data_IF_482335132242
#
_entry.id   IF_482335132242
#
_cell.length_a   1.000
_cell.length_b   1.000
_cell.length_c   1.000
_cell.angle_alpha   90.00
_cell.angle_beta   90.00
_cell.angle_gamma   90.00
#
_symmetry.space_group_name_H-M   'P 1'
#
loop_
_entity.id
_entity.type
_entity.pdbx_description
1 polymer ?
#
# COMPACT_ATOMS: atom_id res chain seq x y z
N UNK A 1 11.00 -19.11 7.26
CA UNK A 1 9.37 -18.64 7.23
C UNK A 1 8.29 -19.13 8.47
N UNK A 2 8.40 -18.63 9.47
CA UNK A 2 7.18 -19.54 10.47
C UNK A 2 6.07 -19.29 10.19
N UNK A 3 5.13 -20.13 10.42
CA UNK A 3 3.41 -19.96 10.56
C UNK A 3 2.62 -20.24 11.85
N UNK A 4 1.71 -19.72 11.71
CA UNK A 4 1.32 -20.31 13.15
C UNK A 4 -0.71 -19.93 12.40
N UNK A 5 -1.01 -21.37 12.47
CA UNK A 5 -2.75 -21.41 12.12
C UNK A 5 -3.66 -21.04 13.56
N UNK A 6 -4.30 -20.18 13.88
CA UNK A 6 -4.94 -19.82 15.06
C UNK A 6 -5.67 -20.75 15.82
N UNK A 7 -6.31 -21.94 14.64
CA UNK A 7 -7.06 -22.69 15.23
C UNK A 7 -6.13 -23.98 15.97
N UNK A 8 -5.00 -24.28 15.61
CA UNK A 8 -4.04 -25.14 16.19
C UNK A 8 -3.07 -24.87 17.43
N UNK A 9 -3.20 -23.39 17.39
CA UNK A 9 -2.20 -22.33 18.08
C UNK A 9 -2.62 -22.47 19.85
N UNK A 10 -3.88 -22.97 19.81
CA UNK A 10 -4.70 -22.47 20.90
C UNK A 10 -5.31 -21.36 21.35
N UNK A 11 -6.24 -21.10 19.92
CA UNK A 11 -6.48 -19.63 19.89
C UNK A 11 -5.93 -18.73 19.66
N UNK A 12 -6.51 -17.56 19.85
CA UNK A 12 -6.19 -16.59 19.65
C UNK A 12 -4.66 -15.76 20.44
N UNK A 13 -4.91 -16.00 21.95
CA UNK A 13 -4.06 -15.68 22.89
C UNK A 13 -3.06 -16.64 23.25
N UNK A 14 -3.22 -17.74 22.50
CA UNK A 14 -2.02 -18.90 22.55
C UNK A 14 -0.84 -18.79 21.23
N UNK A 15 -1.83 -18.27 20.09
CA UNK A 15 -0.82 -18.06 19.08
C UNK A 15 -0.03 -16.63 18.48
N UNK A 16 -0.83 -15.50 19.10
CA UNK A 16 -0.15 -14.12 20.13
C UNK A 16 1.02 -14.53 20.73
N UNK A 17 1.10 -15.66 21.52
CA UNK A 17 2.69 -15.68 22.33
C UNK A 17 3.07 -16.67 21.30
N UNK A 18 3.09 -17.63 21.11
CA UNK A 18 3.99 -18.47 19.99
C UNK A 18 4.78 -17.32 19.25
N UNK A 19 3.72 -17.10 18.28
CA UNK A 19 3.87 -15.72 17.11
C UNK A 19 5.08 -15.00 17.86
N UNK A 20 4.86 -14.08 18.95
CA UNK A 20 6.23 -13.32 19.18
C UNK A 20 7.22 -13.82 19.76
N UNK A 21 7.24 -14.90 20.27
CA UNK A 21 8.21 -15.67 20.33
C UNK A 21 9.62 -15.75 19.35
N UNK A 22 8.32 -16.52 18.47
CA UNK A 22 8.96 -16.88 17.37
C UNK A 22 9.96 -15.04 16.56
N UNK A 23 8.84 -14.23 16.43
CA UNK A 23 9.45 -12.76 16.05
C UNK A 23 10.96 -12.51 16.93
N UNK A 24 10.70 -12.44 18.13
CA UNK A 24 11.75 -11.64 18.39
C UNK A 24 12.85 -12.69 18.72
N UNK A 25 12.98 -13.61 18.35
CA UNK A 25 14.11 -14.82 17.84
C UNK A 25 14.26 -14.54 16.45
N UNK A 26 13.87 -14.54 15.63
CA UNK A 26 14.17 -13.80 14.42
C UNK A 26 14.46 -12.43 14.62
N UNK A 27 13.90 -11.85 15.20
CA UNK A 27 14.99 -10.19 15.31
C UNK A 27 16.09 -10.35 15.90
N UNK A 28 16.62 -11.07 17.28
CA UNK A 28 17.81 -11.32 17.77
C UNK A 28 18.87 -12.09 16.55
N UNK A 29 18.01 -13.04 15.68
CA UNK A 29 19.08 -13.57 14.22
C UNK A 29 19.37 -12.58 13.48
N UNK A 30 18.30 -11.92 13.24
CA UNK A 30 18.68 -10.11 12.29
C UNK A 30 19.63 -9.55 12.75
N UNK A 31 19.74 -9.22 13.40
CA UNK A 31 20.39 -8.42 14.93
C UNK A 31 21.93 -8.84 14.46
N UNK A 32 22.13 -10.17 14.65
CA UNK A 32 23.68 -10.50 14.53
C UNK A 32 24.24 -10.69 12.89
N UNK A 33 23.43 -10.08 11.78
CA UNK A 33 23.97 -10.12 10.76
C UNK A 33 24.90 -8.55 10.44
N UNK A 34 25.85 -8.82 9.56
CA UNK A 34 26.65 -7.72 9.69
C UNK A 34 26.16 -6.79 8.57
N UNK A 35 25.87 -5.56 9.12
CA UNK A 35 25.55 -4.77 7.97
C UNK A 35 26.50 -4.37 6.73
N UNK A 36 25.66 -4.21 5.68
CA UNK A 36 26.35 -3.73 4.22
C UNK A 36 26.23 -2.78 3.90
N UNK A 37 26.76 -1.91 2.90
CA UNK A 37 26.00 -0.68 2.15
C UNK A 37 25.37 -1.32 1.32
N UNK A 38 24.14 -0.68 0.65
CA UNK A 38 23.86 -0.71 -0.53
C UNK A 38 23.33 0.26 -1.22
N UNK A 39 22.73 0.11 -2.56
CA UNK A 39 22.80 1.50 -3.24
C UNK A 39 21.21 1.38 -3.23
N UNK A 40 20.50 2.72 -3.49
CA UNK A 40 19.06 3.22 -3.63
C UNK A 40 18.38 2.14 -4.70
N UNK A 41 18.62 1.33 -5.87
CA UNK A 41 18.66 0.52 -6.16
C UNK A 41 17.67 -0.99 -6.12
N UNK A 42 18.59 -0.77 -4.37
CA UNK A 42 18.03 -2.15 -3.71
C UNK A 42 17.02 -2.00 -2.38
N UNK A 43 16.59 -1.22 -2.50
CA UNK A 43 15.63 0.03 -1.48
C UNK A 43 14.10 -0.12 -2.78
N UNK A 44 13.02 -0.87 -1.94
CA UNK A 44 11.87 -1.19 -1.94
C UNK A 44 10.55 -0.35 -1.29
N UNK A 45 10.23 0.41 -1.29
CA UNK A 45 9.69 1.58 -0.59
C UNK A 45 8.26 1.26 -0.93
N UNK A 46 7.45 0.93 0.25
CA UNK A 46 5.85 1.35 0.24
C UNK A 46 4.98 2.25 0.05
N UNK A 47 3.72 2.57 0.32
CA UNK A 47 3.63 4.05 -0.02
C UNK A 47 1.76 3.92 0.74
N UNK A 48 1.78 4.26 1.81
CA UNK A 48 0.53 4.13 2.33
C UNK A 48 -0.40 5.42 3.44
N UNK A 49 -1.83 5.49 3.18
CA UNK A 49 -2.37 6.31 4.15
C UNK A 49 -3.20 6.53 4.35
N UNK A 50 -3.67 6.46 6.42
CA UNK A 50 -4.55 7.31 7.06
C UNK A 50 -4.85 8.02 7.29
N UNK A 51 -5.84 8.06 7.97
CA UNK A 51 -6.18 9.37 8.65
C UNK A 51 -6.43 10.51 7.91
N UNK A 52 -6.38 10.78 6.31
CA UNK A 52 -6.64 11.43 5.61
C UNK A 52 -7.18 12.33 5.43
N UNK A 53 -6.90 13.81 5.46
CA UNK A 53 -8.05 15.15 4.97
C UNK A 53 -7.69 15.63 3.83
N UNK A 54 -7.98 16.85 3.73
CA UNK A 54 -8.37 17.28 2.46
C UNK A 54 -6.72 17.92 2.65
N UNK A 55 -5.23 18.26 3.25
CA UNK A 55 -4.06 18.77 3.05
C UNK A 55 -3.60 17.14 2.42
N UNK A 56 -4.20 16.75 2.90
CA UNK A 56 -3.16 14.94 2.19
C UNK A 56 -3.20 14.63 0.62
N UNK A 57 -4.15 15.31 0.19
CA UNK A 57 -3.71 15.13 -1.20
C UNK A 57 -2.89 16.61 -1.80
N UNK A 58 -3.20 17.57 -1.68
CA UNK A 58 -2.15 18.56 -1.79
C UNK A 58 -1.20 18.60 -1.35
N UNK A 59 -0.88 17.90 -0.14
CA UNK A 59 0.76 18.14 0.46
C UNK A 59 1.34 17.03 0.87
N UNK A 60 1.11 16.07 1.46
CA UNK A 60 1.72 14.88 2.05
C UNK A 60 1.91 13.57 1.23
N UNK A 61 0.78 13.37 0.36
CA UNK A 61 0.67 12.58 -0.46
C UNK A 61 1.59 12.83 -1.96
N UNK A 62 1.78 14.32 -2.33
CA UNK A 62 2.72 14.70 -3.53
C UNK A 62 4.06 14.83 -3.36
N UNK A 63 4.34 14.60 -1.89
CA UNK A 63 5.36 15.16 -0.96
C UNK A 63 5.90 13.75 -1.19
N UNK A 64 5.41 12.40 -0.53
CA UNK A 64 5.65 11.00 -0.89
C UNK A 64 5.81 10.60 -2.62
N UNK A 65 5.26 10.91 -3.13
CA UNK A 65 4.87 10.83 -4.40
C UNK A 65 6.01 11.41 -5.31
N UNK A 66 6.60 12.51 -4.94
CA UNK A 66 8.25 12.86 -5.09
C UNK A 66 9.24 12.35 -4.94
N UNK A 67 9.33 11.76 -3.37
CA UNK A 67 10.14 10.69 -2.83
C UNK A 67 9.91 9.18 -4.06
N UNK A 68 9.00 8.95 -4.16
CA UNK A 68 8.88 7.77 -4.86
C UNK A 68 9.49 7.91 -6.24
N UNK A 69 9.56 9.26 -7.21
CA UNK A 69 9.86 9.60 -7.92
C UNK A 69 11.56 9.80 -8.01
N UNK A 70 11.71 10.31 -7.04
CA UNK A 70 13.65 10.40 -6.63
C UNK A 70 14.04 8.86 -6.84
N UNK A 71 13.52 7.92 -5.72
CA UNK A 71 14.04 6.58 -5.68
C UNK A 71 13.61 5.93 -6.96
N UNK A 72 12.85 5.71 -7.95
CA UNK A 72 12.53 4.86 -9.00
C UNK A 72 13.84 5.95 -10.05
N UNK A 73 14.12 7.23 -9.78
CA UNK A 73 15.19 7.71 -10.71
C UNK A 73 16.66 6.93 -10.40
N UNK A 74 16.71 6.77 -9.03
CA UNK A 74 18.18 6.18 -8.50
C UNK A 74 17.58 4.48 -8.51
N UNK A 75 17.23 3.84 -9.66
CA UNK A 75 16.79 2.44 -9.77
C UNK A 75 15.85 1.72 -8.48
N UNK A 76 15.66 2.50 -7.61
CA UNK A 76 14.55 1.74 -6.47
C UNK A 76 13.45 1.41 -7.02
N UNK A 77 12.58 0.85 -6.25
CA UNK A 77 11.54 0.40 -6.06
C UNK A 77 10.37 1.22 -5.82
N UNK A 78 9.19 1.75 -5.58
CA UNK A 78 8.02 2.30 -4.97
C UNK A 78 6.94 1.46 -5.22
N UNK A 79 6.18 1.16 -4.65
CA UNK A 79 4.89 0.34 -4.40
C UNK A 79 3.58 1.04 -3.83
N UNK A 80 2.82 1.36 -5.47
CA UNK A 80 1.37 2.51 -4.36
C UNK A 80 0.83 0.81 -4.13
N UNK A 81 -0.30 1.50 -3.12
CA UNK A 81 -1.13 0.30 -2.63
C UNK A 81 -2.50 0.41 -2.87
N UNK A 82 -3.21 -0.05 -2.06
CA UNK A 82 -4.56 0.67 -1.61
C UNK A 82 -5.45 0.84 -3.04
N UNK A 83 -6.25 -0.31 -3.65
CA UNK A 83 -7.09 -0.51 -4.66
C UNK A 83 -7.91 -0.06 -4.91
N UNK A 84 -8.74 -0.09 -3.85
CA UNK A 84 -9.84 0.54 -3.47
C UNK A 84 -10.34 2.12 -3.69
N UNK A 85 -8.67 2.81 -3.11
CA UNK A 85 -8.53 3.92 -3.13
C UNK A 85 -7.75 4.96 -4.58
N UNK A 86 -8.10 3.49 -5.49
CA UNK A 86 -8.30 4.32 -7.05
C UNK A 86 -9.14 4.15 -7.40
N UNK A 87 -10.37 3.70 -7.56
CA UNK A 87 -11.58 4.20 -7.79
C UNK A 87 -12.47 5.48 -8.08
N UNK A 88 -13.07 6.06 -9.54
CA UNK A 88 -12.94 7.24 -9.97
C UNK A 88 -11.55 7.66 -10.58
N UNK A 89 -10.65 7.60 -9.89
CA UNK A 89 -9.08 7.91 -10.70
C UNK A 89 -8.19 6.79 -11.56
N UNK A 90 -8.64 5.51 -11.33
CA UNK A 90 -7.48 4.66 -12.02
C UNK A 90 -7.44 4.96 -13.70
N UNK A 91 -8.14 5.89 -14.04
CA UNK A 91 -8.06 5.79 -15.84
C UNK A 91 -6.35 6.65 -15.44
N UNK A 92 -6.59 7.73 -14.66
CA UNK A 92 -4.88 8.22 -14.71
C UNK A 92 -4.20 7.38 -14.20
N UNK A 93 -3.82 6.39 -13.46
CA UNK A 93 -3.05 5.17 -13.68
C UNK A 93 -2.54 4.62 -14.75
N UNK A 94 -3.64 3.79 -15.08
CA UNK A 94 -4.22 2.87 -16.40
C UNK A 94 -3.19 3.84 -17.98
N UNK A 95 -3.14 4.99 -17.64
CA UNK A 95 -2.64 6.09 -18.74
C UNK A 95 -0.85 5.82 -18.60
N UNK A 96 -0.76 5.63 -17.32
CA UNK A 96 1.21 5.97 -17.05
C UNK A 96 1.48 4.51 -16.90
N UNK A 97 0.73 3.08 -17.55
CA UNK A 97 1.11 1.72 -17.59
C UNK A 97 2.09 1.46 -19.41
N UNK A 98 3.17 1.22 -18.55
CA UNK A 98 4.51 0.87 -19.15
C UNK A 98 3.97 0.40 -20.95
N UNK A 99 2.51 -0.65 -20.81
CA UNK A 99 2.37 -1.66 -21.74
C UNK A 99 0.53 -1.34 -22.07
N UNK A 100 0.00 -1.53 -23.08
CA UNK A 100 -1.81 -1.83 -23.04
C UNK A 100 -1.81 -2.90 -21.81
N UNK A 101 -1.37 -3.96 -21.91
CA UNK A 101 -1.37 -4.99 -21.22
C UNK A 101 -1.62 -4.23 -19.85
N UNK A 102 -0.58 -3.84 -19.28
CA UNK A 102 -0.87 -3.31 -17.92
C UNK A 102 -1.58 -2.30 -17.86
N UNK A 103 -2.05 -1.27 -18.76
CA UNK A 103 -3.52 -0.13 -18.43
C UNK A 103 -4.84 -1.30 -18.19
N UNK A 104 -4.41 -2.42 -18.89
CA UNK A 104 -5.77 -3.37 -18.98
C UNK A 104 -6.01 -3.87 -17.14
N UNK A 105 -4.86 -4.14 -16.61
CA UNK A 105 -4.53 -4.84 -15.57
C UNK A 105 -5.08 -3.94 -14.28
N UNK A 106 -4.74 -2.86 -14.47
CA UNK A 106 -5.04 -1.57 -13.76
C UNK A 106 -6.11 -1.60 -13.35
N UNK A 107 -6.73 -1.10 -14.57
CA UNK A 107 -8.36 -0.68 -14.68
C UNK A 107 -9.27 -2.06 -13.97
N UNK A 108 -8.77 -3.42 -14.50
CA UNK A 108 -9.21 -4.57 -13.93
C UNK A 108 -9.73 -4.89 -12.55
N UNK A 109 -8.04 -4.59 -11.86
CA UNK A 109 -8.51 -4.88 -10.68
C UNK A 109 -9.07 -3.35 -9.95
N UNK A 110 -9.21 -2.23 -10.09
CA UNK A 110 -9.92 -1.21 -9.74
C UNK A 110 -11.34 -1.66 -10.01
N UNK A 111 -11.95 -2.26 -11.40
CA UNK A 111 -13.23 -2.82 -11.32
C UNK A 111 -13.68 -3.81 -10.35
N UNK A 112 -12.39 -5.07 -9.85
CA UNK A 112 -12.96 -6.13 -9.41
C UNK A 112 -13.15 -5.57 -8.27
N UNK A 113 -12.65 -4.57 -7.39
CA UNK A 113 -13.15 -3.90 -6.04
C UNK A 113 -14.72 -3.20 -6.02
N UNK A 114 -15.01 -2.83 -7.04
CA UNK A 114 -16.22 -2.00 -7.49
C UNK A 114 -17.44 -2.94 -7.29
N UNK A 115 -16.85 -4.78 -8.41
CA UNK A 115 -17.80 -5.50 -8.59
C UNK A 115 -18.28 -6.32 -6.99
N UNK A 116 -17.16 -6.45 -6.19
CA UNK A 116 -16.96 -7.07 -5.03
C UNK A 116 -17.85 -6.44 -3.68
N UNK A 117 -17.69 -5.12 -4.28
CA UNK A 117 -19.18 -4.13 -3.39
C UNK A 117 -20.01 -4.20 -3.87
N UNK A 118 -20.60 -4.62 -5.08
CA UNK A 118 -22.01 -4.64 -5.48
C UNK A 118 -22.14 -6.24 -4.89
N UNK A 119 -21.39 -7.13 -5.29
CA UNK A 119 -22.09 -8.71 -4.78
C UNK A 119 -22.51 -8.45 -3.24
N UNK A 120 -21.51 -7.45 -2.22
CA UNK A 120 -22.00 -7.31 -1.20
C UNK A 120 -23.06 -6.42 -0.95
N UNK A 121 -23.77 -5.86 -2.05
CA UNK A 121 -25.15 -5.23 -1.93
C UNK A 121 -24.89 -3.64 -1.50
N UNK A 122 -23.64 -3.45 -1.33
CA UNK A 122 -23.20 -1.96 -0.85
C UNK A 122 -22.34 -1.64 -1.85
N UNK A 123 -22.04 0.35 -1.79
CA UNK A 123 -21.39 0.80 -2.85
C UNK A 123 -19.99 1.46 -1.62
N UNK A 124 -18.84 1.25 -2.07
CA UNK A 124 -18.01 1.96 -1.31
C UNK A 124 -18.13 3.12 -0.28
N UNK A 125 -18.69 3.59 -1.78
CA UNK A 125 -19.21 5.71 -1.91
C UNK A 125 -20.12 5.80 -0.21
N UNK A 126 -20.58 4.61 0.46
CA UNK A 126 -21.27 5.11 1.32
C UNK A 126 -20.52 4.95 2.83
N UNK A 127 -19.59 4.24 2.35
CA UNK A 127 -18.57 4.45 4.08
C UNK A 127 -17.26 4.81 3.83
N UNK A 128 -16.86 5.53 2.61
CA UNK A 128 -15.51 5.83 2.33
C UNK A 128 -15.74 7.39 1.00
N UNK A 129 -15.71 8.39 1.49
CA UNK A 129 -14.70 8.61 3.02
C UNK A 129 -15.08 8.52 4.01
N UNK A 130 -14.73 7.75 5.01
CA UNK A 130 -15.29 8.00 6.51
C UNK A 130 -15.70 8.84 6.87
N UNK A 131 -16.05 8.98 8.18
CA UNK A 131 -16.83 10.59 8.96
C UNK A 131 -15.51 11.16 9.10
N UNK A 132 -14.34 10.56 9.82
CA UNK A 132 -13.42 11.21 10.27
C UNK A 132 -12.51 11.88 8.78
N UNK A 133 -12.63 11.52 7.83
CA UNK A 133 -12.11 12.51 6.55
C UNK A 133 -13.47 13.57 6.22
N UNK A 134 -14.31 12.99 6.29
CA UNK A 134 -15.37 14.09 5.89
C UNK A 134 -15.29 15.54 7.18
N UNK A 135 -14.95 15.24 8.31
CA UNK A 135 -14.27 16.09 9.10
C UNK A 135 -13.33 16.70 8.77
N UNK A 136 -12.64 16.14 8.36
CA UNK A 136 -10.80 16.69 7.92
C UNK A 136 -11.34 17.13 6.49
N UNK A 137 -12.35 17.53 5.76
CA UNK A 137 -12.77 18.56 4.78
C UNK A 137 -12.43 17.60 2.91
N UNK A 138 -12.71 16.02 3.64
CA UNK A 138 -12.83 15.45 2.08
C UNK A 138 -14.24 14.92 1.77
N UNK A 139 -14.69 15.74 0.79
CA UNK A 139 -15.96 15.49 0.47
C UNK A 139 -16.76 14.18 -0.65
N UNK A 140 -15.71 13.62 -1.31
CA UNK A 140 -16.17 12.20 -2.14
C UNK A 140 -14.74 11.35 -1.83
N UNK A 141 -15.32 10.07 -3.13
CA UNK A 141 -14.43 9.08 -2.99
C UNK A 141 -13.21 9.12 -3.82
N UNK A 142 -13.87 9.87 -4.77
CA UNK A 142 -13.19 10.26 -6.10
C UNK A 142 -12.09 11.68 -5.79
N UNK A 143 -12.51 12.43 -5.19
CA UNK A 143 -11.86 13.26 -4.33
C UNK A 143 -10.10 12.71 -3.25
N UNK A 144 -10.72 11.88 -2.53
CA UNK A 144 -9.70 11.17 -2.02
C UNK A 144 -9.27 10.30 -2.59
N UNK A 145 -9.55 9.92 -3.74
CA UNK A 145 -8.64 8.70 -4.73
C UNK A 145 -8.00 9.15 -5.52
N UNK A 146 -8.20 10.77 -6.54
CA UNK A 146 -7.15 11.47 -6.71
C UNK A 146 -5.87 12.45 -5.75
N UNK A 147 -5.96 12.40 -4.53
CA UNK A 147 -5.32 12.81 -3.85
C UNK A 147 -4.46 11.56 -3.36
N UNK A 148 -5.13 10.37 -3.24
CA UNK A 148 -4.04 9.30 -2.97
C UNK A 148 -3.35 8.89 -4.03
N UNK A 149 -3.61 8.79 -5.19
CA UNK A 149 -2.53 8.08 -6.23
C UNK A 149 -1.54 9.04 -6.28
N UNK A 150 -1.31 10.34 -5.78
CA UNK A 150 -0.35 11.14 -6.00
C UNK A 150 0.72 10.77 -5.02
N UNK A 151 0.40 9.17 -4.05
CA UNK A 151 1.66 8.66 -3.38
C UNK A 151 2.63 8.11 -4.56
N UNK A 152 2.40 7.84 -5.69
CA UNK A 152 2.80 7.00 -6.16
C UNK A 152 3.60 7.87 -7.39
N UNK A 153 4.00 9.17 -6.90
CA UNK A 153 4.66 9.83 -7.72
C UNK A 153 4.04 9.88 -9.19
N UNK A 154 4.93 10.63 -10.10
CA UNK A 154 4.77 10.64 -11.59
C UNK A 154 5.70 9.65 -12.76
N UNK A 155 5.79 8.63 -12.84
CA UNK A 155 6.92 7.83 -13.39
C UNK A 155 5.77 6.95 -13.50
N UNK A 156 6.36 6.09 -14.75
CA UNK A 156 5.47 4.85 -15.91
C UNK A 156 5.68 4.08 -14.73
N UNK A 157 4.14 3.42 -14.69
CA UNK A 157 3.56 1.94 -13.82
C UNK A 157 4.74 0.64 -14.72
N UNK A 158 5.63 -0.20 -14.12
CA UNK A 158 6.09 -0.93 -14.91
C UNK A 158 5.62 -2.06 -14.14
N UNK A 159 4.61 -2.45 -13.32
CA UNK A 159 4.07 -3.68 -13.48
C UNK A 159 3.00 -3.66 -12.14
N UNK A 160 1.79 -4.91 -11.76
CA UNK A 160 0.74 -4.66 -10.83
C UNK A 160 1.05 -6.06 -10.33
N UNK A 161 1.15 -6.16 -8.80
CA UNK A 161 0.93 -7.55 -8.13
C UNK A 161 0.02 -7.65 -7.57
N UNK A 162 -0.22 -9.02 -7.15
CA UNK A 162 -1.38 -9.39 -6.41
C UNK A 162 -1.21 -8.99 -4.82
N UNK A 163 -1.85 -9.47 -3.81
CA UNK A 163 -2.03 -9.49 -1.80
C UNK A 163 -0.34 -9.94 -1.82
N UNK A 164 0.37 -9.12 -1.73
CA UNK A 164 1.64 -9.87 -1.19
C UNK A 164 2.64 -10.37 -1.72
N UNK A 165 2.48 -10.81 -3.04
CA UNK A 165 3.07 -11.41 -3.97
C UNK A 165 4.17 -10.51 -4.16
N UNK A 166 5.66 -10.95 -4.02
CA UNK A 166 7.16 -10.75 -4.39
C UNK A 166 6.79 -9.31 -5.66
N UNK A 167 7.48 -8.69 -5.24
CA UNK A 167 8.03 -7.58 -5.95
C UNK A 167 9.26 -7.54 -6.71
N UNK A 168 9.30 -7.92 -8.36
CA UNK A 168 10.27 -8.75 -8.91
C UNK A 168 10.87 -7.62 -9.89
N UNK A 169 9.83 -6.58 -10.25
CA UNK A 169 10.38 -5.37 -11.51
C UNK A 169 10.87 -3.93 -10.85
N UNK A 170 11.69 -3.49 -11.29
CA UNK A 170 12.16 -1.89 -10.92
C UNK A 170 11.13 -1.09 -10.67
N UNK A 171 10.95 0.32 -10.20
CA UNK A 171 10.35 1.20 -10.62
C UNK A 171 8.90 1.44 -9.61
N UNK A 172 8.06 2.09 -10.41
CA UNK A 172 6.89 2.20 -9.88
C UNK A 172 5.77 0.81 -9.88
N UNK A 173 5.33 0.61 -8.82
CA UNK A 173 4.74 -1.05 -9.18
C UNK A 173 3.56 -0.63 -8.25
N UNK A 174 2.34 -1.37 -8.52
CA UNK A 174 0.76 -1.68 -7.91
C UNK A 174 0.86 -2.85 -7.26
N UNK A 175 0.67 -2.74 -6.13
CA UNK A 175 -0.01 -3.92 -5.37
C UNK A 175 -1.37 -3.91 -5.21
N UNK A 176 -2.33 -5.00 -5.25
CA UNK A 176 -3.10 -4.82 -5.16
C UNK A 176 -3.80 -5.33 -3.51
N UNK A 177 -4.14 -4.07 -3.19
CA UNK A 177 -4.45 -4.27 -1.71
C UNK A 177 -5.67 -3.81 -1.30
N UNK A 178 -6.46 -4.16 0.09
CA UNK A 178 -7.47 -3.03 0.20
C UNK A 178 -6.83 -1.86 1.14
N UNK A 179 -7.95 -1.29 1.07
CA UNK A 179 -7.79 -0.05 1.59
C UNK A 179 -7.92 -0.08 2.94
N UNK A 180 -7.15 -0.82 3.78
CA UNK A 180 -6.81 -0.78 4.99
C UNK A 180 -5.55 -0.67 5.40
N UNK A 181 -5.05 -0.28 6.43
CA UNK A 181 -3.55 0.16 6.50
C UNK A 181 -2.57 -1.15 7.10
N UNK A 182 -3.25 -1.52 7.96
CA UNK A 182 -2.44 -2.74 8.80
C UNK A 182 -2.02 -3.94 7.55
N UNK A 183 -3.38 -4.47 6.59
CA UNK A 183 -3.72 -5.76 5.23
C UNK A 183 -2.28 -4.67 4.28
N UNK A 184 -2.59 -3.30 3.70
CA UNK A 184 -1.84 -3.15 2.74
C UNK A 184 0.01 -3.04 3.32
N UNK A 185 0.02 -2.63 4.76
CA UNK A 185 1.29 -2.50 5.14
C UNK A 185 2.01 -3.96 5.15
N UNK A 186 1.52 -4.95 5.58
CA UNK A 186 1.94 -6.57 5.61
C UNK A 186 1.86 -6.79 4.30
N UNK A 187 1.45 -6.66 3.71
CA UNK A 187 1.20 -7.15 2.14
C UNK A 187 2.08 -6.16 1.16
N UNK A 188 2.92 -5.18 1.84
CA UNK A 188 4.18 -4.46 1.12
C UNK A 188 5.15 -5.19 1.54
N UNK A 189 5.23 -5.54 3.43
CA UNK A 189 6.26 -5.83 3.27
C UNK A 189 6.66 -7.85 3.10
N UNK A 190 5.42 -8.26 2.84
CA UNK A 190 5.77 -9.52 2.43
C UNK A 190 6.34 -9.67 1.09
N UNK A 191 5.96 -8.72 0.10
CA UNK A 191 6.13 -8.15 -1.25
C UNK A 191 7.78 -7.54 -1.50
N UNK A 192 8.34 -7.37 -0.22
CA UNK A 192 9.65 -7.02 0.11
C UNK A 192 10.12 -5.57 0.54
N UNK A 193 9.27 -5.18 0.38
CA UNK A 193 9.36 -3.66 0.85
C UNK A 193 10.42 -3.57 2.50
N UNK A 194 11.05 -2.61 2.21
CA UNK A 194 12.29 -2.71 3.39
C UNK A 194 11.75 -1.19 4.31
N UNK A 195 10.93 -0.48 4.09
CA UNK A 195 10.40 0.73 4.12
C UNK A 195 9.40 1.01 3.80
N UNK A 196 8.62 1.82 4.58
CA UNK A 196 7.23 2.38 4.15
C UNK A 196 6.82 3.66 4.45
N UNK A 197 6.51 4.67 3.93
CA UNK A 197 6.10 5.87 4.08
C UNK A 197 4.82 6.13 4.16
N UNK A 198 4.17 7.08 5.46
CA UNK A 198 2.51 6.80 6.04
C UNK A 198 2.67 8.38 5.87
N UNK A 199 1.35 8.50 5.08
CA UNK A 199 0.59 9.80 5.17
C UNK A 199 -0.25 9.96 6.17
N UNK A 200 -0.52 10.79 7.13
CA UNK A 200 -1.26 10.73 7.61
C UNK A 200 -1.87 12.03 8.10
N UNK A 201 -2.96 12.63 8.11
CA UNK A 201 -3.32 13.81 8.38
C UNK A 201 -3.93 13.90 9.78
N UNK A 202 -4.31 13.21 10.30
CA UNK A 202 -4.82 13.09 12.11
C UNK A 202 -4.29 12.35 12.81
N UNK A 203 -3.47 11.08 12.59
CA UNK A 203 -2.55 10.19 13.45
C UNK A 203 -3.03 9.12 12.49
N UNK A 204 -2.27 8.05 13.19
CA UNK A 204 -2.65 6.54 13.22
C UNK A 204 -1.87 6.12 14.66
N UNK A 205 -2.67 4.86 14.67
CA UNK A 205 -2.32 4.27 15.76
C UNK A 205 -1.46 2.84 15.15
N UNK A 206 -1.38 2.62 14.17
CA UNK A 206 -0.49 1.64 13.12
C UNK A 206 0.56 1.70 13.41
N UNK A 207 1.54 1.10 14.23
CA UNK A 207 2.93 0.99 13.89
C UNK A 207 3.74 0.15 13.08
N UNK A 208 4.73 0.02 12.54
CA UNK A 208 5.69 -0.53 11.51
C UNK A 208 6.92 -0.70 12.10
#
# INVERSE_FOLDING_TARGET
>A
LAEFVIQEGGGTVGTIEKASRAAAAMAEQASMEKKVPIGWSEIIMGTECGGTDATSGISANPAMGAACDLLVKEGGTAILSETPKFIGAGHILASRAATPELSRKILSIVRSWEDYMKLLKTDLRDSNPSPGNKKGGISSLEEKSLGCIYKGGTTEIKDVVGYGEEVRKKGLVIMDTPGNDTASLCAMAAGGAVISLFSTGRGTPVGN
#
